data_IF_908626062828
#
_entry.id   IF_908626062828
#
_cell.length_a   1.000
_cell.length_b   1.000
_cell.length_c   1.000
_cell.angle_alpha   90.00
_cell.angle_beta   90.00
_cell.angle_gamma   90.00
#
_symmetry.space_group_name_H-M   'P 1'
#
loop_
_entity.id
_entity.type
_entity.pdbx_description
1 polymer ?
#
# COMPACT_ATOMS: atom_id res chain seq x y z
N UNK A 1 8.19 23.70 -3.19
CA UNK A 1 8.46 23.19 -4.46
C UNK A 1 10.07 22.71 -4.25
N UNK A 2 10.12 21.90 -4.63
CA UNK A 2 12.03 21.47 -4.74
C UNK A 2 12.04 21.76 -5.87
N UNK A 3 13.65 22.15 -5.96
CA UNK A 3 14.30 22.50 -7.13
C UNK A 3 15.31 21.27 -7.72
N UNK A 4 15.00 21.04 -8.46
CA UNK A 4 15.79 19.73 -9.42
C UNK A 4 16.49 20.42 -10.58
N UNK A 5 17.84 19.92 -11.20
CA UNK A 5 18.77 20.08 -11.45
C UNK A 5 17.76 18.96 -13.05
N UNK A 6 17.78 19.55 -14.28
CA UNK A 6 17.20 19.35 -15.70
C UNK A 6 18.14 18.06 -15.72
N UNK A 7 19.52 17.80 -15.76
CA UNK A 7 19.98 16.80 -16.41
C UNK A 7 19.42 15.50 -15.09
N UNK A 8 19.25 15.97 -14.00
CA UNK A 8 18.82 14.77 -13.09
C UNK A 8 17.10 14.42 -13.10
N UNK A 9 16.93 15.09 -13.59
CA UNK A 9 15.02 15.36 -13.72
C UNK A 9 14.74 14.78 -15.12
N UNK A 10 15.19 14.74 -15.52
CA UNK A 10 15.09 14.08 -17.38
C UNK A 10 15.84 12.08 -16.99
N UNK A 11 17.25 12.32 -16.82
CA UNK A 11 17.50 10.94 -16.33
C UNK A 11 16.33 10.03 -15.38
N UNK A 12 16.03 10.69 -14.36
CA UNK A 12 14.91 10.20 -13.48
C UNK A 12 13.55 9.58 -14.06
N UNK A 13 13.28 10.27 -15.08
CA UNK A 13 11.90 10.28 -15.75
C UNK A 13 11.76 9.45 -16.47
N UNK A 14 13.08 9.35 -17.35
CA UNK A 14 13.34 8.96 -18.50
C UNK A 14 14.17 7.15 -18.55
N UNK A 15 14.12 7.14 -17.21
CA UNK A 15 14.96 6.03 -17.16
C UNK A 15 16.51 6.03 -17.77
N UNK A 16 17.17 7.06 -18.55
CA UNK A 16 18.25 7.02 -18.47
C UNK A 16 19.77 7.25 -18.03
N UNK A 17 20.91 7.18 -18.54
CA UNK A 17 21.79 8.25 -17.72
C UNK A 17 21.49 9.05 -17.96
N UNK A 18 22.20 10.25 -16.82
CA UNK A 18 22.63 11.36 -16.82
C UNK A 18 23.59 11.83 -17.90
N UNK A 19 24.36 11.28 -18.62
CA UNK A 19 25.08 11.75 -20.00
C UNK A 19 24.58 11.78 -21.03
N UNK A 20 23.02 10.28 -21.13
CA UNK A 20 22.45 10.64 -22.48
C UNK A 20 21.67 11.74 -21.92
N UNK A 21 20.86 11.82 -20.64
CA UNK A 21 19.82 13.01 -20.60
C UNK A 21 20.85 14.51 -20.60
N UNK A 22 21.65 14.58 -20.60
CA UNK A 22 22.14 16.08 -20.73
C UNK A 22 22.88 16.31 -22.18
N UNK A 23 22.82 14.89 -23.31
CA UNK A 23 22.71 15.08 -24.96
C UNK A 23 21.57 14.99 -25.16
N UNK A 24 20.53 14.88 -24.61
CA UNK A 24 19.31 14.79 -25.00
C UNK A 24 18.68 16.67 -25.28
N UNK A 25 18.90 16.87 -23.29
CA UNK A 25 18.90 18.44 -23.15
C UNK A 25 19.26 19.41 -24.27
N UNK A 26 20.87 19.17 -24.42
CA UNK A 26 21.70 20.36 -25.27
C UNK A 26 20.96 19.86 -27.04
N UNK A 27 20.52 18.66 -27.20
CA UNK A 27 19.71 18.62 -28.30
C UNK A 27 18.75 19.25 -29.18
N UNK A 28 18.03 19.73 -27.47
CA UNK A 28 16.32 20.48 -27.72
C UNK A 28 15.95 19.50 -27.66
N UNK A 29 15.43 18.42 -27.46
CA UNK A 29 14.84 17.18 -27.77
C UNK A 29 13.98 17.21 -26.04
N UNK A 30 14.17 18.01 -24.95
CA UNK A 30 13.49 17.92 -24.24
C UNK A 30 12.34 19.21 -23.93
N UNK A 31 11.57 19.30 -23.96
CA UNK A 31 10.77 20.59 -23.01
C UNK A 31 10.24 20.71 -21.65
N UNK A 32 10.17 21.52 -21.06
CA UNK A 32 9.69 21.64 -19.66
C UNK A 32 8.47 22.88 -19.97
N UNK A 33 7.62 22.36 -19.22
CA UNK A 33 5.73 23.34 -19.41
C UNK A 33 5.93 23.29 -21.01
N UNK A 34 6.32 22.92 -22.07
CA UNK A 34 6.00 22.99 -23.00
C UNK A 34 7.54 24.13 -23.47
N UNK A 35 8.05 24.80 -23.00
CA UNK A 35 9.84 25.10 -23.54
C UNK A 35 10.80 24.27 -23.64
N UNK A 36 11.59 24.64 -24.85
CA UNK A 36 13.13 24.13 -24.91
C UNK A 36 13.70 24.69 -23.97
N UNK A 37 14.65 23.55 -22.88
CA UNK A 37 15.69 24.25 -22.43
C UNK A 37 16.56 23.73 -22.66
N UNK A 38 17.89 23.93 -22.91
CA UNK A 38 19.25 23.39 -23.24
C UNK A 38 20.27 23.50 -22.45
N UNK A 39 20.09 23.62 -21.33
CA UNK A 39 21.09 23.95 -20.48
C UNK A 39 21.03 22.88 -19.52
N UNK A 40 22.00 21.73 -18.98
CA UNK A 40 21.62 20.56 -18.54
C UNK A 40 21.60 20.97 -16.77
N UNK A 41 22.52 21.76 -16.49
CA UNK A 41 22.70 22.70 -14.96
C UNK A 41 21.48 23.24 -14.45
N UNK A 42 20.25 23.70 -15.57
CA UNK A 42 19.22 24.84 -14.79
C UNK A 42 18.36 23.73 -14.03
N UNK A 43 17.99 24.54 -12.31
CA UNK A 43 17.05 23.96 -11.87
C UNK A 43 15.75 24.13 -12.49
N UNK A 44 14.98 23.05 -12.10
CA UNK A 44 13.33 23.39 -12.79
C UNK A 44 12.59 22.46 -11.70
N UNK A 45 11.53 22.73 -11.20
CA UNK A 45 10.54 22.29 -10.44
C UNK A 45 10.17 20.90 -10.26
N UNK A 46 10.69 20.06 -9.80
CA UNK A 46 10.75 18.26 -9.56
C UNK A 46 9.32 17.86 -9.95
N UNK A 47 8.30 18.46 -9.88
CA UNK A 47 6.79 18.21 -10.42
C UNK A 47 6.59 18.77 -12.09
N UNK A 48 7.63 19.39 -12.59
CA UNK A 48 7.15 19.96 -13.69
C UNK A 48 7.06 18.60 -15.28
N UNK A 49 6.06 19.14 -15.95
CA UNK A 49 5.99 18.33 -17.22
C UNK A 49 6.90 18.40 -18.11
N UNK A 50 7.54 17.44 -18.19
CA UNK A 50 8.62 17.38 -19.07
C UNK A 50 7.94 16.71 -20.52
N UNK A 51 8.57 16.53 -21.36
CA UNK A 51 7.88 16.02 -22.73
C UNK A 51 8.71 16.06 -23.95
N UNK A 52 9.27 14.74 -24.16
CA UNK A 52 10.27 13.92 -24.58
C UNK A 52 9.23 13.14 -25.80
N UNK A 53 9.57 13.20 -27.34
CA UNK A 53 9.05 12.65 -28.39
C UNK A 53 7.52 12.77 -28.55
N UNK A 54 7.10 14.10 -28.11
CA UNK A 54 5.63 14.02 -28.19
C UNK A 54 5.25 13.74 -26.86
N UNK A 55 5.22 12.93 -25.59
CA UNK A 55 4.70 12.05 -25.01
C UNK A 55 5.14 12.80 -23.82
N UNK A 56 4.21 13.28 -22.28
CA UNK A 56 4.00 14.09 -20.96
C UNK A 56 4.56 13.22 -20.23
N UNK A 57 5.34 13.50 -19.13
CA UNK A 57 6.03 12.78 -18.05
C UNK A 57 6.40 13.88 -17.51
N UNK A 58 6.10 13.37 -15.85
CA UNK A 58 5.98 13.62 -14.31
C UNK A 58 6.57 12.87 -13.32
N UNK A 59 7.77 13.60 -13.09
CA UNK A 59 8.41 12.93 -11.79
C UNK A 59 8.32 12.57 -10.78
N UNK A 60 7.83 11.63 -10.56
CA UNK A 60 7.20 11.00 -9.29
C UNK A 60 8.37 10.87 -8.10
N UNK A 61 8.20 11.63 -7.05
CA UNK A 61 9.27 11.39 -6.40
C UNK A 61 9.27 9.82 -5.36
N UNK A 62 8.29 9.78 -5.39
CA UNK A 62 7.37 8.73 -4.59
C UNK A 62 6.42 7.71 -5.03
N UNK A 63 6.52 6.41 -4.90
CA UNK A 63 5.29 5.66 -5.64
C UNK A 63 4.13 5.49 -4.32
N UNK A 64 3.13 5.90 -4.95
CA UNK A 64 2.28 4.99 -3.51
C UNK A 64 1.29 4.05 -4.53
N UNK A 65 1.16 2.86 -4.63
CA UNK A 65 0.47 1.72 -5.67
C UNK A 65 -0.33 1.24 -4.45
N UNK A 66 -1.84 1.22 -4.86
CA UNK A 66 -2.41 0.20 -4.33
C UNK A 66 -2.79 -1.38 -4.96
N UNK A 67 -2.65 -2.29 -4.48
CA UNK A 67 -2.93 -3.77 -4.83
C UNK A 67 -3.73 -4.12 -4.58
N UNK A 68 -4.92 -4.92 -5.05
CA UNK A 68 -5.55 -6.68 -5.19
C UNK A 68 -4.39 -7.48 -4.52
N UNK A 69 -3.97 -8.27 -3.56
CA UNK A 69 -3.18 -8.89 -3.21
C UNK A 69 -4.12 -10.08 -3.40
N UNK A 70 -3.32 -10.95 -4.22
CA UNK A 70 -4.19 -12.74 -4.20
C UNK A 70 -3.64 -13.12 -3.55
N UNK A 71 -4.46 -14.61 -3.17
CA UNK A 71 -3.99 -15.43 -2.48
C UNK A 71 -2.29 -15.89 -2.59
N UNK A 72 -1.67 -16.86 -2.19
CA UNK A 72 -0.84 -17.28 -2.46
C UNK A 72 0.85 -16.39 -2.66
N UNK A 73 0.51 -15.50 -2.91
CA UNK A 73 1.22 -14.29 -2.99
C UNK A 73 1.81 -13.90 -1.48
N UNK A 74 3.23 -13.69 -1.46
CA UNK A 74 3.76 -12.78 -0.83
C UNK A 74 4.28 -11.62 -0.03
N UNK A 75 3.94 -10.83 1.02
CA UNK A 75 4.37 -9.82 1.44
C UNK A 75 5.74 -9.87 1.54
N UNK A 76 6.55 -9.37 0.75
CA UNK A 76 8.05 -9.49 0.90
C UNK A 76 9.08 -8.61 -0.40
N UNK A 77 9.68 -8.00 -0.32
CA UNK A 77 11.05 -7.70 -1.35
C UNK A 77 12.08 -8.87 -1.68
N UNK A 78 11.72 -10.26 -1.10
CA UNK A 78 12.52 -10.99 -1.27
C UNK A 78 11.77 -12.48 -1.40
N UNK A 79 12.12 -12.97 -2.65
CA UNK A 79 11.18 -14.37 -3.75
C UNK A 79 11.08 -15.53 -2.61
N UNK A 80 12.51 -15.40 -1.59
CA UNK A 80 12.77 -16.59 -1.01
C UNK A 80 11.46 -17.83 -0.49
N UNK A 81 10.25 -17.42 -0.08
CA UNK A 81 9.01 -17.72 0.21
C UNK A 81 8.29 -18.40 -0.55
N UNK A 82 8.42 -17.77 -2.28
CA UNK A 82 7.76 -17.39 -3.14
C UNK A 82 7.20 -16.21 -3.66
N UNK A 83 6.35 -16.38 -4.83
CA UNK A 83 6.45 -14.85 -5.75
C UNK A 83 5.98 -13.99 -4.66
N UNK A 84 6.29 -12.23 -4.82
CA UNK A 84 6.17 -11.39 -4.05
C UNK A 84 5.13 -10.68 -5.01
N UNK A 85 4.65 -9.73 -3.56
CA UNK A 85 3.64 -8.39 -4.19
C UNK A 85 4.19 -7.80 -4.90
N UNK A 86 5.75 -7.91 -5.34
CA UNK A 86 6.39 -6.71 -6.39
C UNK A 86 6.43 -7.60 -7.45
N UNK A 87 6.78 -8.78 -7.48
CA UNK A 87 6.77 -9.42 -9.15
C UNK A 87 5.49 -9.42 -9.82
N UNK A 88 4.45 -9.32 -9.35
CA UNK A 88 3.36 -9.13 -9.80
C UNK A 88 3.04 -7.83 -10.75
N UNK A 89 3.52 -6.85 -9.95
CA UNK A 89 3.38 -5.51 -10.65
C UNK A 89 3.61 -5.40 -11.98
N UNK A 90 2.69 -4.68 -12.72
CA UNK A 90 2.70 -4.42 -13.86
C UNK A 90 4.03 -3.35 -14.51
N UNK A 91 4.77 -3.90 -15.91
CA UNK A 91 6.11 -3.06 -16.00
C UNK A 91 5.75 -1.58 -15.61
N UNK A 92 4.95 -0.84 -16.46
CA UNK A 92 4.91 0.46 -15.89
C UNK A 92 5.16 0.83 -14.42
N UNK A 93 4.68 0.18 -13.42
CA UNK A 93 4.96 0.25 -11.98
C UNK A 93 6.08 0.25 -11.33
N UNK A 94 6.89 -0.72 -11.62
CA UNK A 94 7.80 -1.01 -10.97
C UNK A 94 8.92 0.03 -11.39
N UNK A 95 9.75 -0.13 -10.04
CA UNK A 95 10.94 0.77 -9.74
C UNK A 95 11.84 0.09 -8.70
N UNK A 96 13.20 0.24 -8.24
CA UNK A 96 13.71 0.45 -7.73
C UNK A 96 13.71 0.76 -6.30
N UNK A 97 13.58 0.32 -5.28
CA UNK A 97 13.19 0.13 -3.88
C UNK A 97 11.85 0.88 -3.31
N UNK A 98 10.75 -0.06 -4.63
CA UNK A 98 9.44 -0.37 -4.12
C UNK A 98 9.62 -1.28 -2.97
N UNK A 99 9.02 -1.65 -2.25
CA UNK A 99 8.31 -2.28 -1.25
C UNK A 99 6.84 -2.35 -0.54
N UNK A 100 6.30 -3.36 0.11
CA UNK A 100 4.81 -3.47 1.06
C UNK A 100 5.45 -2.52 2.42
N UNK A 101 3.85 -1.66 2.05
CA UNK A 101 3.82 -0.70 3.49
C UNK A 101 3.36 -1.91 4.08
N UNK A 102 3.27 -2.53 5.32
CA UNK A 102 2.83 -3.44 5.87
C UNK A 102 2.69 -4.85 4.87
N UNK A 103 2.28 -5.91 5.84
CA UNK A 103 2.51 -7.13 5.40
C UNK A 103 0.70 -7.85 5.61
N UNK A 104 0.42 -8.72 4.04
CA UNK A 104 -0.58 -9.92 4.53
C UNK A 104 -0.10 -10.92 4.61
N UNK A 105 -0.18 -12.40 5.17
CA UNK A 105 0.31 -13.41 4.86
C UNK A 105 -0.32 -13.73 3.36
N UNK A 106 0.90 -15.06 3.38
CA UNK A 106 0.04 -15.50 1.98
C UNK A 106 -1.01 -16.10 1.67
N UNK A 107 -1.35 -16.72 2.57
CA UNK A 107 -3.12 -16.91 2.15
C UNK A 107 -3.95 -15.76 3.03
N UNK A 108 -3.67 -14.54 3.21
CA UNK A 108 -4.45 -13.35 3.32
C UNK A 108 -4.43 -12.46 1.93
N UNK A 109 -5.77 -11.70 1.58
CA UNK A 109 -5.77 -10.88 0.66
C UNK A 109 -6.05 -9.94 0.67
N UNK A 110 -6.79 -9.29 -0.24
CA UNK A 110 -7.11 -6.99 -0.65
C UNK A 110 -6.11 -6.78 -0.52
N UNK A 111 -6.33 -5.60 0.46
CA UNK A 111 -6.06 -4.53 -0.15
C UNK A 111 -4.43 -4.19 0.79
N UNK A 112 -3.43 -3.77 -0.01
CA UNK A 112 -2.05 -4.05 0.10
C UNK A 112 -1.77 -2.45 -0.55
N UNK A 113 -0.79 -2.17 0.22
CA UNK A 113 -0.17 -0.75 -0.35
C UNK A 113 1.29 -0.92 -0.41
N UNK A 114 2.31 -0.44 -1.78
CA UNK A 114 3.58 -0.56 -2.16
C UNK A 114 3.64 0.83 -2.24
N UNK A 115 4.98 1.15 -1.60
CA UNK A 115 5.53 2.46 -1.97
C UNK A 115 7.11 2.62 -1.62
N UNK A 116 8.59 3.16 -2.29
CA UNK A 116 9.42 3.61 -2.24
C UNK A 116 9.45 4.32 -0.81
N UNK A 117 8.35 5.29 -0.34
CA UNK A 117 8.45 6.51 0.65
C UNK A 117 8.57 5.62 2.43
N UNK A 118 9.36 5.27 2.94
CA UNK A 118 9.86 4.95 4.11
C UNK A 118 9.11 5.23 5.00
N UNK A 119 9.24 6.84 4.86
CA UNK A 119 8.52 7.82 5.99
C UNK A 119 7.23 8.20 5.95
N UNK A 120 6.35 7.97 5.13
CA UNK A 120 5.09 7.34 4.59
C UNK A 120 4.82 5.84 5.05
N UNK A 121 5.17 4.62 4.94
CA UNK A 121 4.90 3.68 5.29
C UNK A 121 5.38 3.82 7.09
N UNK A 122 6.81 4.19 7.59
CA UNK A 122 6.50 4.42 9.27
C UNK A 122 5.18 4.86 10.05
N UNK A 123 4.70 6.12 8.73
CA UNK A 123 3.48 6.57 9.19
C UNK A 123 2.40 6.31 10.01
N UNK A 124 2.02 4.82 8.73
CA UNK A 124 1.13 4.35 8.41
C UNK A 124 0.81 3.15 9.16
N UNK A 125 2.16 2.53 9.64
CA UNK A 125 2.31 0.93 10.06
C UNK A 125 2.43 1.67 11.84
N UNK A 126 2.99 2.89 12.15
CA UNK A 126 3.18 2.84 13.48
C UNK A 126 2.54 2.72 14.30
N UNK A 127 2.37 1.90 15.81
CA UNK A 127 1.08 1.70 16.44
C UNK A 127 0.62 2.80 16.82
N UNK A 128 1.39 3.66 17.01
CA UNK A 128 1.06 5.14 18.15
C UNK A 128 0.31 6.15 16.69
N UNK A 129 0.45 5.82 15.51
CA UNK A 129 -0.49 6.37 14.27
C UNK A 129 -1.91 6.11 14.96
N UNK A 130 -2.54 4.65 15.01
CA UNK A 130 -3.70 4.25 15.18
C UNK A 130 -4.28 4.14 14.25
N UNK A 131 -3.71 3.95 12.80
CA UNK A 131 -4.53 3.55 11.28
C UNK A 131 -4.98 2.13 11.47
N UNK A 132 -6.10 2.45 11.38
CA UNK A 132 -7.56 1.19 11.44
C UNK A 132 -6.69 0.18 9.87
N UNK A 133 -7.18 -0.77 10.41
CA UNK A 133 -7.61 -1.68 9.42
C UNK A 133 -8.44 -2.87 9.26
N UNK A 134 -9.31 -3.05 8.50
CA UNK A 134 -10.54 -3.88 8.54
C UNK A 134 -10.73 -4.72 7.47
N UNK A 135 -10.89 -6.07 8.55
CA UNK A 135 -10.99 -7.18 7.56
C UNK A 135 -12.17 -7.60 7.29
N UNK A 136 -12.76 -8.51 6.02
CA UNK A 136 -13.69 -9.36 5.86
C UNK A 136 -12.95 -10.16 6.33
N UNK A 137 -13.99 -11.40 7.29
CA UNK A 137 -13.10 -12.50 7.44
C UNK A 137 -14.53 -13.15 7.75
N UNK A 138 -14.43 -14.97 7.05
CA UNK A 138 -15.22 -16.05 7.18
C UNK A 138 -14.29 -16.75 8.00
N UNK A 139 -15.46 -17.59 8.76
CA UNK A 139 -14.51 -19.01 9.76
C UNK A 139 -15.38 -20.19 9.23
N UNK A 140 -15.15 -21.40 9.57
CA UNK A 140 -15.14 -22.63 9.30
C UNK A 140 -16.93 -23.07 10.07
N UNK A 141 -16.50 -22.55 11.10
CA UNK A 141 -17.65 -23.02 12.24
C UNK A 141 -18.76 -22.01 11.97
N UNK A 142 -19.93 -21.94 12.70
CA UNK A 142 -20.91 -21.15 12.72
C UNK A 142 -21.56 -20.77 14.69
N UNK A 143 -20.15 -20.03 14.76
CA UNK A 143 -19.58 -19.52 15.49
C UNK A 143 -19.56 -18.28 16.33
N UNK A 144 -19.49 -17.48 14.74
CA UNK A 144 -19.30 -15.58 15.24
C UNK A 144 -20.84 -15.33 15.84
N UNK A 145 -20.78 -14.82 17.28
CA UNK A 145 -21.58 -13.87 18.18
C UNK A 145 -21.24 -13.13 18.85
N UNK A 146 -22.54 -12.38 19.48
CA UNK A 146 -21.91 -11.00 20.38
C UNK A 146 -20.87 -11.53 21.65
N UNK A 147 -20.71 -12.53 21.74
CA UNK A 147 -20.52 -13.11 22.78
C UNK A 147 -18.20 -12.88 22.60
N UNK A 148 -18.39 -13.46 21.29
CA UNK A 148 -17.13 -13.20 20.90
C UNK A 148 -16.66 -11.77 20.63
N UNK A 149 -17.55 -10.65 19.75
CA UNK A 149 -17.32 -9.46 19.72
C UNK A 149 -16.95 -8.49 20.96
N UNK A 150 -17.76 -8.67 22.10
CA UNK A 150 -17.69 -8.06 23.64
C UNK A 150 -16.25 -8.73 24.24
N UNK A 151 -15.53 -9.80 23.42
CA UNK A 151 -14.43 -10.42 24.29
C UNK A 151 -13.30 -9.53 22.93
N UNK A 152 -14.05 -9.14 22.04
CA UNK A 152 -12.49 -8.56 20.98
C UNK A 152 -12.54 -6.84 21.26
N UNK A 153 -13.63 -6.44 21.96
CA UNK A 153 -13.80 -5.34 22.66
C UNK A 153 -12.71 -4.86 24.21
N UNK A 154 -12.52 -6.24 24.78
CA UNK A 154 -11.70 -5.85 25.58
C UNK A 154 -10.26 -6.54 25.15
N UNK A 155 -9.92 -7.06 24.41
CA UNK A 155 -8.47 -7.32 23.38
C UNK A 155 -8.42 -8.58 24.02
N UNK A 156 -7.80 -9.59 23.49
CA UNK A 156 -7.72 -11.34 22.98
C UNK A 156 -6.70 -11.40 23.41
N UNK A 157 -6.37 -12.88 24.61
CA UNK A 157 -4.97 -13.49 24.77
C UNK A 157 -4.93 -14.22 23.34
N UNK A 158 -3.34 -13.95 23.22
CA UNK A 158 -2.82 -14.62 21.54
C UNK A 158 -2.08 -15.27 21.57
N UNK A 159 -1.83 -16.42 23.47
CA UNK A 159 -0.63 -17.15 23.63
C UNK A 159 0.71 -16.28 23.73
N UNK A 160 1.65 -17.06 24.61
CA UNK A 160 2.65 -16.37 24.76
C UNK A 160 3.17 -15.65 25.76
N UNK A 161 1.80 -15.09 26.14
CA UNK A 161 1.70 -14.04 27.25
C UNK A 161 1.04 -12.50 26.54
N UNK A 162 1.12 -12.79 25.22
CA UNK A 162 0.24 -11.85 24.42
C UNK A 162 -0.90 -11.52 24.40
N UNK A 163 -1.20 -10.34 24.34
CA UNK A 163 -2.47 -9.90 24.15
C UNK A 163 -2.58 -9.19 22.80
N UNK A 164 -3.99 -8.83 22.09
CA UNK A 164 -4.43 -8.04 21.15
C UNK A 164 -4.70 -6.35 21.74
N UNK A 165 -4.41 -5.52 21.29
CA UNK A 165 -5.46 -4.20 21.69
C UNK A 165 -6.66 -4.60 21.27
N UNK A 166 -7.56 -3.77 22.28
CA UNK A 166 -9.25 -3.62 21.97
C UNK A 166 -9.13 -3.29 20.53
N UNK A 167 -10.30 -4.08 19.65
CA UNK A 167 -10.89 -4.24 18.39
C UNK A 167 -12.15 -4.36 18.34
N UNK A 168 -12.88 -3.92 17.45
CA UNK A 168 -13.96 -4.15 16.95
C UNK A 168 -14.32 -4.90 16.03
N UNK A 169 -15.80 -5.58 16.22
CA UNK A 169 -15.89 -6.78 15.40
C UNK A 169 -17.71 -6.50 14.80
N UNK A 170 -17.58 -6.64 14.04
CA UNK A 170 -19.15 -6.38 13.52
C UNK A 170 -19.96 -7.52 12.67
N UNK A 171 -21.05 -8.20 13.25
CA UNK A 171 -21.21 -9.68 12.62
C UNK A 171 -22.14 -9.71 11.34
N UNK A 172 -21.67 -10.20 10.68
CA UNK A 172 -22.59 -10.14 9.02
C UNK A 172 -23.48 -11.41 9.39
N UNK A 173 -23.13 -12.32 9.99
CA UNK A 173 -23.96 -14.17 9.88
C UNK A 173 -22.58 -14.55 11.05
N UNK A 174 -23.28 -15.67 11.18
CA UNK A 174 -22.40 -17.08 12.20
C UNK A 174 -21.81 -17.70 11.99
N UNK A 175 -21.32 -17.24 10.56
CA UNK A 175 -19.82 -17.61 9.91
C UNK A 175 -19.10 -16.42 9.39
N UNK A 176 -19.20 -14.86 9.28
CA UNK A 176 -18.86 -14.16 8.63
C UNK A 176 -18.72 -12.94 9.45
N UNK A 177 -17.74 -12.28 9.45
CA UNK A 177 -17.58 -10.67 10.02
C UNK A 177 -16.91 -10.02 9.96
N UNK A 178 -17.24 -8.72 10.31
CA UNK A 178 -15.87 -7.09 9.36
C UNK A 178 -15.05 -7.38 11.29
N UNK A 179 -13.83 -7.23 11.15
CA UNK A 179 -12.78 -7.09 12.33
C UNK A 179 -11.99 -5.76 11.82
N UNK A 180 -12.08 -4.65 12.53
CA UNK A 180 -11.14 -3.56 13.28
C UNK A 180 -9.90 -3.53 14.00
N UNK A 181 -8.47 -3.79 13.65
CA UNK A 181 -7.31 -3.77 14.52
C UNK A 181 -6.77 -2.03 14.01
N UNK A 182 -5.98 -2.09 15.53
CA UNK A 182 -4.99 -0.97 15.02
C UNK A 182 -3.87 -0.98 15.09
N UNK A 183 -3.99 -2.29 14.88
CA UNK A 183 -2.13 -2.48 15.28
C UNK A 183 -1.79 -3.78 14.19
N UNK A 184 -0.51 -4.22 14.21
CA UNK A 184 -0.37 -5.51 13.30
C UNK A 184 0.49 -6.70 13.94
N UNK A 185 -0.36 -6.98 14.84
CA UNK A 185 0.87 -8.46 15.28
C UNK A 185 0.57 -9.39 14.30
N UNK A 186 1.89 -9.88 14.37
CA UNK A 186 2.18 -11.39 13.58
C UNK A 186 0.62 -12.36 13.76
N UNK A 187 0.16 -12.91 12.30
CA UNK A 187 -1.33 -13.58 12.38
C UNK A 187 -2.07 -13.40 13.29
N UNK A 188 -2.06 -12.02 13.80
CA UNK A 188 -3.24 -11.66 15.13
C UNK A 188 -4.84 -12.23 14.38
N UNK A 189 -5.13 -11.48 13.39
CA UNK A 189 -6.78 -12.06 13.10
C UNK A 189 -6.88 -13.57 13.66
N UNK A 190 -6.30 -14.21 12.79
CA UNK A 190 -6.21 -15.57 12.49
C UNK A 190 -6.32 -16.16 14.42
N UNK A 191 -5.07 -15.48 14.73
CA UNK A 191 -5.08 -15.87 16.34
C UNK A 191 -5.82 -15.53 17.20
N UNK A 192 -6.93 -14.18 17.07
CA UNK A 192 -7.82 -13.73 18.27
C UNK A 192 -9.02 -14.69 17.57
N UNK A 193 -9.60 -14.77 16.61
CA UNK A 193 -10.17 -15.75 16.20
C UNK A 193 -10.63 -17.56 16.94
N UNK A 194 -9.11 -17.83 16.48
CA UNK A 194 -8.82 -19.17 16.46
C UNK A 194 -8.52 -19.55 18.37
N UNK A 195 -8.45 -18.33 19.22
CA UNK A 195 -8.79 -17.97 20.89
C UNK A 195 -9.93 -18.42 21.27
N UNK A 196 -10.86 -17.65 20.43
CA UNK A 196 -12.17 -17.92 20.43
C UNK A 196 -13.37 -19.32 19.72
N UNK A 197 -12.41 -19.81 19.44
CA UNK A 197 -12.62 -21.80 18.81
C UNK A 197 -13.12 -21.73 16.86
N UNK A 198 -12.65 -20.20 16.36
CA UNK A 198 -13.01 -20.69 15.11
C UNK A 198 -11.61 -20.17 13.89
N UNK A 199 -12.27 -20.87 13.41
CA UNK A 199 -10.88 -21.40 12.14
C UNK A 199 -10.98 -20.27 10.90
N UNK A 200 -10.60 -19.23 10.44
CA UNK A 200 -10.15 -18.56 9.46
C UNK A 200 -10.01 -19.65 8.03
N UNK A 201 -11.17 -19.72 6.91
CA UNK A 201 -11.11 -19.99 5.65
C UNK A 201 -10.80 -18.82 4.99
N UNK A 202 -11.22 -17.88 5.38
CA UNK A 202 -11.35 -16.56 4.59
C UNK A 202 -10.89 -15.18 5.07
N UNK A 203 -9.80 -14.75 4.63
CA UNK A 203 -9.15 -13.14 5.28
C UNK A 203 -8.91 -11.94 4.65
N UNK A 204 -9.94 -10.94 3.93
CA UNK A 204 -9.48 -10.29 3.07
C UNK A 204 -9.48 -8.84 3.88
N UNK A 205 -8.57 -7.93 3.53
CA UNK A 205 -8.19 -6.65 4.03
C UNK A 205 -8.85 -6.01 3.18
N UNK A 206 -10.01 -4.92 3.48
CA UNK A 206 -10.76 -4.52 2.70
C UNK A 206 -10.46 -2.67 2.94
N UNK A 207 -9.95 -2.59 3.78
CA UNK A 207 -9.72 -0.56 4.43
C UNK A 207 -8.63 -0.82 5.05
N UNK A 208 -7.78 0.38 4.67
CA UNK A 208 -6.75 1.25 5.50
C UNK A 208 -7.35 2.61 5.95
N UNK A 209 -7.02 2.81 7.15
CA UNK A 209 -7.68 4.54 7.90
C UNK A 209 -8.88 4.51 7.13
N UNK A 210 -9.27 5.73 6.22
CA UNK A 210 -10.45 5.96 5.70
C UNK A 210 -10.45 5.61 3.93
N UNK A 211 -9.46 5.09 3.35
CA UNK A 211 -9.52 4.64 2.01
C UNK A 211 -10.09 2.89 2.21
N UNK A 212 -11.04 2.07 1.77
CA UNK A 212 -11.56 1.21 1.20
C UNK A 212 -10.92 1.00 0.20
N UNK A 213 -10.84 -0.36 -0.29
CA UNK A 213 -10.13 -1.33 -1.14
C UNK A 213 -11.16 -1.66 -2.75
N UNK A 214 -10.95 -1.12 -3.75
CA UNK A 214 -11.42 -0.23 -4.77
C UNK A 214 -12.09 -1.27 -5.18
N UNK A 215 -13.41 -1.54 -4.97
CA UNK A 215 -14.41 -2.85 -5.68
C UNK A 215 -13.83 -3.01 -7.13
N UNK A 216 -13.63 -2.11 -8.09
CA UNK A 216 -13.27 -2.31 -9.36
C UNK A 216 -11.80 -2.69 -9.84
N UNK A 217 -11.27 -2.99 -8.72
CA UNK A 217 -9.75 -3.63 -8.83
C UNK A 217 -9.79 -4.83 -8.80
N UNK A 218 -9.64 -6.08 -9.68
CA UNK A 218 -9.76 -7.43 -9.21
C UNK A 218 -8.46 -7.60 -8.74
N UNK A 219 -8.64 -9.00 -8.24
CA UNK A 219 -7.08 -9.69 -7.39
C UNK A 219 -6.39 -9.60 -8.63
N UNK A 220 -5.04 -9.49 -7.88
CA UNK A 220 -4.12 -9.71 -8.82
C UNK A 220 -3.13 -7.79 -9.29
N UNK A 221 -4.34 -7.13 -9.63
CA UNK A 221 -4.26 -5.62 -9.92
C UNK A 221 -3.34 -5.05 -9.20
N UNK A 222 -3.27 -3.39 -9.92
CA UNK A 222 -2.59 -2.64 -9.03
C UNK A 222 -2.35 -1.32 -9.81
N UNK A 223 -2.92 0.13 -9.30
CA UNK A 223 -3.29 1.05 -9.77
C UNK A 223 -2.00 1.90 -8.72
N UNK A 224 -1.75 3.17 -9.35
CA UNK A 224 -1.57 4.11 -8.53
C UNK A 224 -2.55 5.07 -7.75
N UNK A 225 -2.04 5.30 -6.59
CA UNK A 225 -3.30 5.86 -5.66
C UNK A 225 -2.95 8.08 -6.26
N UNK A 226 -4.20 8.37 -6.27
CA UNK A 226 -4.37 9.97 -5.88
C UNK A 226 -3.80 10.45 -4.76
N UNK A 227 -3.74 11.93 -4.63
CA UNK A 227 -2.73 12.52 -3.46
C UNK A 227 -4.13 11.98 -2.42
N UNK A 228 -5.28 12.64 -2.76
CA UNK A 228 -7.00 12.38 -1.61
C UNK A 228 -6.51 10.96 -1.12
N UNK A 229 -6.35 9.90 -1.91
CA UNK A 229 -6.35 8.92 -1.32
C UNK A 229 -5.15 8.46 -0.75
N UNK A 230 -4.25 8.70 -0.72
CA UNK A 230 -2.52 8.86 0.13
C UNK A 230 -2.77 9.73 1.80
N UNK A 231 -4.34 10.65 1.58
CA UNK A 231 -4.06 11.35 2.42
C UNK A 231 -5.26 10.41 3.24
N UNK A 232 -5.88 10.01 2.46
CA UNK A 232 -7.51 9.11 3.26
C UNK A 232 -6.66 7.96 4.19
N UNK A 233 -5.71 6.88 3.53
CA UNK A 233 -4.95 6.04 3.90
C UNK A 233 -4.28 6.56 5.71
N UNK A 234 -4.03 7.70 5.78
CA UNK A 234 -3.28 8.47 7.49
C UNK A 234 -4.53 8.76 8.11
N UNK A 235 -5.89 8.89 7.38
CA UNK A 235 -6.82 9.68 8.46
C UNK A 235 -7.75 8.43 9.10
N UNK A 236 -8.22 8.89 9.80
CA UNK A 236 -8.99 7.58 10.82
C UNK A 236 -10.21 7.66 10.27
N UNK A 237 -10.75 6.64 10.38
CA UNK A 237 -12.12 6.65 9.54
C UNK A 237 -13.06 7.01 10.90
N UNK A 238 -13.62 8.73 10.57
CA UNK A 238 -14.71 9.09 11.67
C UNK A 238 -16.04 8.65 10.99
N UNK A 239 -16.52 7.16 11.17
CA UNK A 239 -17.97 7.28 10.74
C UNK A 239 -18.70 8.41 12.05
N UNK A 240 -19.75 9.30 11.14
CA UNK A 240 -20.24 10.24 11.48
C UNK A 240 -21.73 9.01 12.19
#
# INVERSE_FOLDING_TARGET
>A
MADMRLDMLTSKVLGVSRKDAKALITKGNIKIEGEILKRPEIKVDEEAVLTYMGEEYTFKKFLYILQNKPLGIVSSTDDHDGETVLDILPPDLKREGLFPAGRLDKYSHGMMIITDDGKFAHRMLAPVSHVEKEYYVKIAEDTVSQKMADEFAKGVYLGEGQYSSPAEMKIIDKSSCYITIHEGIYHQVRRMLKMMGGTVIDLKRIRIGALPLDENLKEGESRLLTADEISALLTKNIEK
#
